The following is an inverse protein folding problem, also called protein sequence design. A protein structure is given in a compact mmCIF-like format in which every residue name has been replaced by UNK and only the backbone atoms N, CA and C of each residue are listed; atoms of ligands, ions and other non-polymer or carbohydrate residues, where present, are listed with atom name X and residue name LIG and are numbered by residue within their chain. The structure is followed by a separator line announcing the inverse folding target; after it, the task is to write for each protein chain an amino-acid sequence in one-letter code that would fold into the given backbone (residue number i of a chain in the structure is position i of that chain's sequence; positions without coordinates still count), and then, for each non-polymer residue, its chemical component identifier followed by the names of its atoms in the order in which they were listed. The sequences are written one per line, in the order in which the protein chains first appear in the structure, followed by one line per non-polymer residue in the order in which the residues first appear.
data_IF_112879258995
#
_entry.id   IF_112879258995
#
_cell.length_a   1.000
_cell.length_b   1.000
_cell.length_c   1.000
_cell.angle_alpha   90.00
_cell.angle_beta   90.00
_cell.angle_gamma   90.00
#
_symmetry.space_group_name_H-M   'P 1'
#
loop_
_entity.id
_entity.type
_entity.pdbx_description
1 polymer ?
#
# COMPACT_ATOMS: atom_id res chain seq x y z
N UNK A 1 -8.84 21.19 6.88
CA UNK A 1 -9.66 22.65 6.80
C UNK A 1 -8.50 22.89 5.48
N UNK A 2 -7.48 22.78 5.74
CA UNK A 2 -6.07 23.05 4.83
C UNK A 2 -6.46 22.86 3.13
N UNK A 3 -6.53 21.25 3.53
CA UNK A 3 -6.60 20.95 1.83
C UNK A 3 -8.33 21.10 1.02
N UNK A 4 -9.35 21.20 2.45
CA UNK A 4 -10.33 21.40 1.74
C UNK A 4 -10.42 22.86 1.15
N UNK A 5 -9.57 23.87 1.50
CA UNK A 5 -9.03 24.80 1.02
C UNK A 5 -8.54 24.70 -0.23
N UNK A 6 -7.56 24.00 -0.09
CA UNK A 6 -6.59 23.97 -0.94
C UNK A 6 -7.20 23.51 -2.55
N UNK A 7 -8.21 22.27 -2.33
CA UNK A 7 -8.98 21.75 -3.30
C UNK A 7 -10.06 22.65 -3.50
N UNK A 8 -10.62 23.37 -3.51
CA UNK A 8 -12.23 23.93 -3.24
C UNK A 8 -12.93 22.99 -2.94
N UNK A 9 -12.70 21.87 -1.88
CA UNK A 9 -13.53 21.01 -2.01
C UNK A 9 -15.02 21.52 -1.31
N UNK A 10 -16.20 20.53 -1.50
CA UNK A 10 -17.30 21.49 -0.69
C UNK A 10 -17.82 20.15 0.59
N UNK A 11 -16.81 19.07 0.92
CA UNK A 11 -16.96 18.03 2.11
C UNK A 11 -15.56 17.36 1.78
N UNK A 12 -15.08 17.43 3.19
CA UNK A 12 -14.01 16.07 3.41
C UNK A 12 -14.30 14.91 4.19
N UNK A 13 -14.25 13.49 3.55
CA UNK A 13 -14.44 12.48 4.94
C UNK A 13 -12.95 12.11 5.30
N UNK A 14 -13.41 11.73 6.65
CA UNK A 14 -11.44 10.69 7.40
C UNK A 14 -12.36 9.83 7.68
N UNK A 15 -11.51 8.82 6.90
CA UNK A 15 -12.56 7.23 6.69
C UNK A 15 -11.37 6.37 8.07
N UNK A 16 -11.95 6.29 9.05
CA UNK A 16 -11.38 4.96 9.93
C UNK A 16 -11.48 3.69 10.17
N UNK A 17 -11.01 2.88 10.11
CA UNK A 17 -10.98 1.46 10.41
C UNK A 17 -11.61 0.83 11.62
N UNK A 18 -13.30 -0.14 11.55
CA UNK A 18 -13.94 -0.34 12.79
C UNK A 18 -12.97 -0.63 13.85
N UNK A 19 -11.26 -1.14 13.74
CA UNK A 19 -10.73 -1.74 15.00
C UNK A 19 -10.00 -0.34 15.35
N UNK A 20 -10.54 1.12 15.09
CA UNK A 20 -9.91 2.37 16.06
C UNK A 20 -10.63 3.04 15.85
N UNK A 21 -12.25 2.43 16.82
CA UNK A 21 -13.16 3.17 17.29
C UNK A 21 -12.98 4.50 18.38
N UNK A 22 -11.89 3.88 19.33
CA UNK A 22 -11.70 5.34 19.94
C UNK A 22 -11.09 6.32 19.36
N UNK A 23 -10.19 6.40 18.33
CA UNK A 23 -9.67 7.41 17.11
C UNK A 23 -11.06 8.23 16.91
N UNK A 24 -12.20 7.34 15.90
CA UNK A 24 -13.18 8.14 15.64
C UNK A 24 -13.80 8.52 16.74
N UNK A 25 -13.89 8.62 17.86
CA UNK A 25 -14.29 8.86 19.02
C UNK A 25 -13.83 10.30 19.32
N UNK A 26 -12.74 10.00 19.21
CA UNK A 26 -11.81 11.44 19.85
C UNK A 26 -12.00 12.52 18.57
N UNK A 27 -12.20 12.52 17.58
CA UNK A 27 -12.34 12.93 15.55
C UNK A 27 -13.50 13.93 15.74
N UNK A 28 -14.64 12.32 16.35
CA UNK A 28 -15.66 13.35 16.43
C UNK A 28 -16.29 14.29 17.60
N UNK A 29 -15.64 14.25 18.57
CA UNK A 29 -15.68 15.05 20.01
C UNK A 29 -14.96 16.50 19.59
N UNK A 30 -14.06 16.33 18.78
CA UNK A 30 -13.20 17.66 18.37
C UNK A 30 -14.16 18.31 17.30
N UNK A 31 -14.78 17.96 16.03
CA UNK A 31 -15.52 19.05 15.07
C UNK A 31 -17.12 19.03 15.80
N UNK A 32 -17.32 17.87 16.93
CA UNK A 32 -18.56 18.27 17.61
C UNK A 32 -19.09 19.59 17.53
N UNK A 33 -20.24 19.95 17.12
CA UNK A 33 -20.66 22.08 17.94
C UNK A 33 -19.86 22.81 17.10
N UNK A 34 -19.19 21.96 16.09
CA UNK A 34 -18.20 23.09 14.62
C UNK A 34 -18.99 23.03 13.46
N UNK A 35 -19.15 24.14 12.75
CA UNK A 35 -19.87 23.94 11.31
C UNK A 35 -18.53 23.52 10.55
N UNK A 36 -18.42 22.74 10.23
CA UNK A 36 -16.71 21.92 9.54
C UNK A 36 -17.77 20.99 8.24
N UNK A 37 -16.85 21.36 7.02
CA UNK A 37 -17.38 20.38 6.14
C UNK A 37 -16.77 18.98 5.71
N UNK A 38 -16.54 17.93 7.24
CA UNK A 38 -15.80 17.00 7.84
C UNK A 38 -16.89 16.10 8.44
N UNK A 39 -16.76 15.12 8.00
CA UNK A 39 -17.45 14.05 8.54
C UNK A 39 -16.37 12.75 8.62
N UNK A 40 -16.83 11.97 9.48
CA UNK A 40 -15.48 11.01 10.45
C UNK A 40 -16.66 9.46 9.56
N UNK A 41 -15.97 8.84 8.83
CA UNK A 41 -16.53 7.58 8.26
C UNK A 41 -16.17 6.55 9.02
N UNK A 42 -17.24 5.51 9.50
CA UNK A 42 -16.66 4.16 9.84
C UNK A 42 -16.28 3.53 8.84
N UNK A 43 -15.01 2.31 8.80
CA UNK A 43 -15.12 1.36 7.43
C UNK A 43 -14.89 0.23 8.31
N UNK A 44 -15.05 -0.78 7.60
CA UNK A 44 -14.86 -2.62 8.08
C UNK A 44 -13.11 -2.44 8.03
N UNK A 45 -12.44 -3.18 8.83
CA UNK A 45 -11.30 -3.42 8.31
C UNK A 45 -11.43 -4.56 7.78
N UNK A 46 -10.29 -4.36 6.34
CA UNK A 46 -10.76 -4.95 4.83
C UNK A 46 -9.49 -4.88 4.27
N UNK A 47 -8.57 -5.68 4.28
CA UNK A 47 -7.82 -5.18 3.46
C UNK A 47 -7.96 -5.49 1.52
N UNK A 48 -7.83 -4.52 0.58
CA UNK A 48 -7.13 -3.39 0.79
C UNK A 48 -7.98 -2.26 1.07
N UNK A 49 -8.96 -2.10 1.88
CA UNK A 49 -9.89 -1.11 1.91
C UNK A 49 -9.20 0.27 1.86
N UNK A 50 -7.96 0.67 2.47
CA UNK A 50 -7.18 1.55 2.28
C UNK A 50 -6.93 2.32 0.55
N UNK A 51 -7.07 1.38 -0.45
CA UNK A 51 -6.54 1.46 -1.72
C UNK A 51 -7.47 2.65 -2.39
N UNK A 52 -7.03 3.60 -2.86
CA UNK A 52 -7.85 4.90 -3.46
C UNK A 52 -9.13 4.92 -4.33
N UNK A 53 -9.03 3.82 -4.74
CA UNK A 53 -10.38 2.78 -5.52
C UNK A 53 -11.20 2.76 -4.23
N UNK A 54 -10.77 1.81 -3.93
CA UNK A 54 -11.75 1.02 -2.79
C UNK A 54 -12.69 2.38 -1.76
N UNK A 55 -11.99 3.54 -1.36
CA UNK A 55 -12.58 4.12 -0.69
C UNK A 55 -13.45 5.44 -1.69
N UNK A 56 -12.93 5.71 -2.65
CA UNK A 56 -13.62 6.37 -3.30
C UNK A 56 -15.24 5.25 -3.43
N UNK A 57 -15.30 4.30 -4.07
CA UNK A 57 -16.38 3.22 -4.20
C UNK A 57 -17.38 3.03 -3.06
N UNK A 58 -16.46 3.05 -1.87
CA UNK A 58 -16.97 3.14 -0.54
C UNK A 58 -17.20 4.27 0.33
N UNK A 59 -17.10 5.42 -0.03
CA UNK A 59 -17.62 6.42 0.69
C UNK A 59 -18.64 7.06 -0.38
N UNK A 60 -18.02 7.18 -1.57
CA UNK A 60 -18.97 8.01 -2.52
C UNK A 60 -19.47 7.36 -3.51
N UNK A 61 -19.85 5.95 -3.20
CA UNK A 61 -20.47 5.02 -3.94
C UNK A 61 -20.51 5.25 -5.51
N UNK A 62 -19.16 5.51 -6.03
CA UNK A 62 -18.42 5.67 -7.65
C UNK A 62 -16.98 5.05 -7.98
N UNK A 63 -17.69 4.75 -8.72
CA UNK A 63 -16.51 4.20 -9.20
C UNK A 63 -15.19 4.86 -10.65
N UNK A 64 -13.77 4.73 -9.98
CA UNK A 64 -12.97 5.49 -10.48
C UNK A 64 -12.86 4.98 -11.93
N UNK A 65 -13.10 5.47 -13.03
CA UNK A 65 -12.98 4.57 -14.72
C UNK A 65 -11.70 4.02 -14.54
N UNK A 66 -11.20 2.88 -15.46
CA UNK A 66 -9.98 2.61 -16.01
C UNK A 66 -9.18 3.25 -16.40
N UNK A 67 -8.07 3.47 -15.87
CA UNK A 67 -6.87 4.18 -16.14
C UNK A 67 -6.59 6.00 -15.67
N UNK A 68 -7.74 5.90 -15.42
CA UNK A 68 -8.06 7.39 -14.36
C UNK A 68 -8.03 7.45 -12.77
N UNK A 69 -7.54 8.88 -12.66
CA UNK A 69 -7.04 8.69 -11.01
C UNK A 69 -8.74 9.66 -10.30
N UNK A 70 -8.30 9.38 -9.13
CA UNK A 70 -9.58 9.72 -8.24
C UNK A 70 -10.40 11.57 -8.76
N UNK A 71 -9.32 11.87 -9.12
CA UNK A 71 -9.67 13.31 -9.10
C UNK A 71 -10.52 13.91 -10.75
N UNK A 72 -10.52 12.56 -11.46
CA UNK A 72 -11.32 12.15 -13.09
C UNK A 72 -13.09 11.97 -12.28
N UNK A 73 -13.19 11.72 -10.85
CA UNK A 73 -14.51 11.65 -10.11
C UNK A 73 -15.06 13.26 -9.61
N UNK A 74 -14.14 13.73 -9.12
CA UNK A 74 -14.22 15.19 -8.54
C UNK A 74 -13.50 14.61 -7.28
N UNK A 75 -12.29 13.49 -6.62
CA UNK A 75 -12.18 13.44 -5.62
C UNK A 75 -10.59 13.42 -5.36
N UNK A 76 -10.20 13.92 -4.26
CA UNK A 76 -8.60 13.51 -3.65
C UNK A 76 -8.56 12.90 -2.70
N UNK A 77 -7.37 11.97 -2.52
CA UNK A 77 -6.83 10.86 -1.37
C UNK A 77 -5.72 11.01 -0.86
N UNK A 78 -5.73 11.47 0.37
CA UNK A 78 -4.73 11.73 1.14
C UNK A 78 -4.54 11.12 2.22
N UNK A 79 -3.23 10.70 2.54
CA UNK A 79 -2.94 10.00 4.07
C UNK A 79 -2.89 10.75 4.98
N UNK A 80 -3.41 10.49 6.41
CA UNK A 80 -3.25 11.29 7.76
C UNK A 80 -2.16 11.66 7.80
N UNK A 81 -1.19 10.97 7.43
CA UNK A 81 0.38 11.33 7.66
C UNK A 81 0.36 13.06 7.17
N UNK A 82 -0.08 13.10 5.40
CA UNK A 82 0.48 14.06 4.51
C UNK A 82 -0.68 15.50 5.24
N UNK A 83 -1.98 14.90 5.99
CA UNK A 83 -2.63 15.68 6.35
C UNK A 83 -1.60 16.94 7.50
N UNK A 84 -1.39 15.73 8.16
CA UNK A 84 -0.70 16.25 9.83
C UNK A 84 0.38 17.31 9.24
N UNK A 85 1.56 16.86 8.27
CA UNK A 85 2.66 17.37 7.79
C UNK A 85 2.50 18.83 7.26
N UNK A 86 0.97 18.90 6.74
CA UNK A 86 1.24 19.79 6.20
C UNK A 86 0.26 21.17 7.36
N UNK A 87 -0.32 20.89 7.84
CA UNK A 87 -0.87 21.30 9.09
C UNK A 87 0.43 21.96 9.82
N UNK A 88 1.58 21.07 9.98
CA UNK A 88 2.87 21.38 10.82
C UNK A 88 3.25 22.69 10.20
N UNK A 89 3.90 22.40 9.10
CA UNK A 89 4.33 22.85 7.77
C UNK A 89 3.17 24.40 7.73
N UNK A 90 2.66 24.76 7.74
CA UNK A 90 1.64 25.79 7.53
C UNK A 90 1.30 26.83 8.57
N UNK A 91 1.25 25.97 10.10
CA UNK A 91 1.11 26.75 11.48
C UNK A 91 2.22 26.88 12.11
N UNK A 92 3.12 25.58 12.04
CA UNK A 92 4.56 25.43 13.10
C UNK A 92 5.64 25.88 12.57
N UNK A 93 5.68 25.98 11.12
CA UNK A 93 7.11 26.03 10.40
C UNK A 93 7.77 24.83 9.82
N UNK A 94 7.28 23.91 10.48
CA UNK A 94 8.26 22.84 10.78
C UNK A 94 8.07 22.13 9.19
N UNK A 95 9.41 21.79 8.53
CA UNK A 95 9.29 21.13 7.49
C UNK A 95 9.33 19.45 7.81
N UNK A 96 8.36 18.70 6.91
CA UNK A 96 8.56 17.25 6.70
C UNK A 96 9.97 16.20 7.22
N UNK A 97 11.12 16.48 7.98
CA UNK A 97 12.25 16.63 8.31
C UNK A 97 12.42 14.81 8.93
N UNK A 98 11.26 14.32 9.63
CA UNK A 98 11.17 13.24 10.73
C UNK A 98 9.85 12.77 10.46
N UNK A 99 9.75 11.15 10.92
CA UNK A 99 8.41 10.27 10.74
C UNK A 99 8.60 9.26 11.34
N UNK A 100 7.55 8.92 11.66
CA UNK A 100 7.29 7.69 12.78
C UNK A 100 7.25 6.88 11.68
N UNK A 101 8.19 5.52 11.70
CA UNK A 101 8.80 4.14 11.32
C UNK A 101 8.61 3.45 12.09
N UNK A 102 7.51 2.13 11.89
CA UNK A 102 7.11 1.05 12.46
C UNK A 102 8.09 -0.33 12.25
N UNK A 103 9.02 -0.53 13.12
CA UNK A 103 10.18 -1.86 13.14
C UNK A 103 9.23 -2.78 13.81
N UNK A 104 9.20 -3.92 12.79
CA UNK A 104 8.58 -5.35 13.89
C UNK A 104 8.77 -6.38 12.90
N UNK A 105 8.30 -7.36 13.43
CA UNK A 105 8.32 -8.84 13.05
C UNK A 105 9.34 -9.47 13.49
N UNK A 106 10.77 -10.20 12.62
CA UNK A 106 11.61 -10.99 13.94
C UNK A 106 12.74 -10.12 13.84
N UNK A 107 12.44 -9.38 14.62
CA UNK A 107 13.51 -8.25 15.60
C UNK A 107 13.35 -8.16 17.01
N UNK A 108 14.48 -8.30 17.76
CA UNK A 108 14.08 -8.20 19.43
C UNK A 108 13.51 -7.48 19.87
N UNK A 109 13.03 -6.30 19.59
CA UNK A 109 12.44 -5.67 20.32
C UNK A 109 11.38 -4.54 19.39
N UNK A 110 10.49 -5.09 18.85
CA UNK A 110 9.44 -4.14 17.93
C UNK A 110 9.10 -3.20 18.32
N UNK A 111 9.55 -2.24 17.87
CA UNK A 111 8.81 -0.20 18.17
C UNK A 111 8.20 0.54 16.82
N UNK A 112 7.54 1.58 17.25
CA UNK A 112 7.57 2.37 16.58
C UNK A 112 8.60 3.83 17.31
N UNK A 113 9.45 3.97 16.10
CA UNK A 113 10.30 4.99 15.89
C UNK A 113 10.18 6.40 15.21
N UNK A 114 10.31 7.44 16.47
CA UNK A 114 10.22 8.43 15.88
C UNK A 114 11.83 9.46 14.74
N UNK A 115 12.09 8.77 13.91
CA UNK A 115 13.28 9.53 13.01
C UNK A 115 13.70 10.63 11.47
N UNK A 116 14.61 11.49 11.56
CA UNK A 116 14.92 11.69 10.70
C UNK A 116 14.90 11.05 9.34
N UNK A 117 14.35 11.84 8.22
CA UNK A 117 14.40 11.20 6.85
C UNK A 117 15.73 11.04 6.59
N UNK A 118 16.51 9.75 6.14
CA UNK A 118 17.50 9.54 5.81
C UNK A 118 18.42 8.96 6.99
N UNK A 119 17.74 8.34 7.89
CA UNK A 119 18.20 7.53 9.29
C UNK A 119 18.08 5.70 8.27
N UNK A 120 19.57 5.47 8.55
CA UNK A 120 19.70 4.00 7.82
C UNK A 120 18.93 3.33 8.47
N UNK A 121 18.58 2.07 7.19
CA UNK A 121 17.51 1.11 7.93
C UNK A 121 18.24 -0.10 8.61
N UNK A 122 19.59 -0.19 8.61
CA UNK A 122 20.35 -0.67 9.52
C UNK A 122 20.50 0.11 10.53
N UNK A 123 20.44 1.26 11.63
CA UNK A 123 20.44 1.40 12.07
C UNK A 123 19.46 1.47 12.96
N UNK A 124 18.55 1.25 12.41
CA UNK A 124 16.56 1.06 12.63
C UNK A 124 16.56 -0.72 13.31
N UNK A 125 17.12 -1.49 12.66
CA UNK A 125 17.21 -2.90 12.96
C UNK A 125 17.84 -3.06 14.10
N UNK A 126 19.54 -2.29 14.00
CA UNK A 126 20.06 -2.61 15.01
C UNK A 126 19.97 -1.92 16.37
N UNK A 127 18.94 -0.79 16.64
CA UNK A 127 18.31 -0.45 17.86
C UNK A 127 16.79 -1.53 17.93
N UNK A 128 16.50 -1.29 17.36
CA UNK A 128 15.84 -2.72 17.48
C UNK A 128 15.87 -4.42 18.16
N UNK A 129 17.31 -4.13 18.09
CA UNK A 129 17.68 -5.29 19.01
C UNK A 129 18.67 -6.13 18.20
N UNK A 130 18.74 -6.17 16.76
CA UNK A 130 18.78 -6.88 15.83
C UNK A 130 17.83 -8.28 15.26
N UNK A 131 18.25 -8.90 13.94
CA UNK A 131 17.40 -9.80 14.14
C UNK A 131 17.33 -11.44 14.94
N UNK A 132 15.79 -11.75 14.99
CA UNK A 132 15.35 -12.63 16.12
C UNK A 132 16.14 -14.07 15.00
N UNK A 133 15.90 -14.37 13.79
CA UNK A 133 15.64 -14.92 12.91
C UNK A 133 17.49 -15.36 12.00
N UNK A 134 17.70 -17.02 11.65
CA UNK A 134 18.89 -16.99 11.11
C UNK A 134 18.76 -16.44 9.52
N UNK A 135 17.77 -16.75 8.89
CA UNK A 135 17.83 -16.05 7.59
C UNK A 135 16.45 -15.09 7.72
N UNK A 136 16.87 -13.70 7.21
CA UNK A 136 15.71 -12.77 7.28
C UNK A 136 14.84 -12.09 5.91
N UNK A 137 13.94 -11.65 5.72
CA UNK A 137 13.36 -10.82 4.79
C UNK A 137 13.39 -9.49 5.64
N UNK A 138 13.61 -8.20 4.83
CA UNK A 138 13.44 -6.93 5.57
C UNK A 138 12.37 -6.45 4.06
N UNK A 139 11.52 -5.61 4.21
CA UNK A 139 10.63 -5.17 3.46
C UNK A 139 10.11 -3.53 4.27
N UNK A 140 10.53 -2.78 3.23
CA UNK A 140 10.04 -1.12 3.50
C UNK A 140 8.96 -1.60 2.91
N UNK A 141 7.62 -1.33 4.30
CA UNK A 141 6.50 -1.28 3.91
C UNK A 141 5.32 -2.39 4.31
N UNK A 142 4.38 -2.48 4.18
CA UNK A 142 3.55 -3.36 4.46
C UNK A 142 3.26 -5.23 3.82
N UNK A 143 3.11 -6.00 4.78
CA UNK A 143 3.74 -7.62 3.65
C UNK A 143 3.01 -7.94 2.40
N UNK A 144 2.24 -7.45 2.11
CA UNK A 144 1.14 -7.29 0.92
C UNK A 144 1.81 -6.74 0.07
N UNK A 145 2.49 -5.09 -0.07
CA UNK A 145 2.83 -4.30 -1.40
C UNK A 145 3.93 -3.57 -0.93
N UNK A 146 4.87 -4.05 0.14
CA UNK A 146 6.39 -3.58 0.30
C UNK A 146 7.25 -4.15 -0.47
N UNK A 147 8.18 -3.36 -0.73
CA UNK A 147 9.45 -3.99 -1.49
C UNK A 147 10.81 -4.32 -0.63
N UNK A 148 10.83 -5.36 -0.61
CA UNK A 148 11.85 -6.28 -0.38
C UNK A 148 12.74 -5.86 -0.46
N UNK A 149 14.15 -5.85 0.41
CA UNK A 149 15.58 -4.71 0.39
C UNK A 149 16.70 -5.84 0.87
N UNK A 150 16.49 -6.36 1.35
CA UNK A 150 17.31 -7.83 2.26
C UNK A 150 16.52 -9.29 1.89
N UNK A 151 17.40 -10.09 1.91
CA UNK A 151 17.28 -11.45 2.13
C UNK A 151 18.61 -11.52 2.66
N UNK A 152 18.77 -11.66 3.87
CA UNK A 152 20.11 -12.31 4.56
C UNK A 152 20.12 -12.61 5.86
N UNK A 153 21.51 -12.48 6.26
CA UNK A 153 21.52 -12.57 7.90
C UNK A 153 22.33 -11.26 8.75
N UNK A 154 22.72 -10.56 8.33
CA UNK A 154 23.21 -9.31 8.70
C UNK A 154 22.55 -8.13 8.60
N UNK A 155 22.00 -7.36 9.68
CA UNK A 155 21.82 -6.05 9.44
C UNK A 155 22.76 -5.04 8.70
N UNK A 156 24.03 -5.28 8.19
CA UNK A 156 24.55 -4.35 7.79
C UNK A 156 24.71 -4.42 6.48
N UNK A 157 24.35 -5.78 5.91
CA UNK A 157 24.00 -5.66 4.79
C UNK A 157 22.53 -5.00 3.74
N UNK A 158 22.08 -4.42 5.25
CA UNK A 158 20.47 -3.74 4.48
C UNK A 158 20.78 -2.15 3.65
N UNK A 159 20.51 -2.24 3.05
CA UNK A 159 20.66 -0.66 1.89
C UNK A 159 19.80 -0.26 1.91
N UNK A 160 19.98 1.02 1.92
CA UNK A 160 18.38 1.95 2.13
C UNK A 160 18.76 2.73 3.37
N UNK A 161 17.35 3.82 3.00
CA UNK A 161 17.38 4.69 4.42
C UNK A 161 15.87 5.17 4.31
N UNK A 162 15.20 5.80 5.89
CA UNK A 162 14.28 6.41 5.67
C UNK A 162 13.45 7.43 5.06
N UNK A 163 12.68 7.22 3.53
CA UNK A 163 12.34 8.43 2.74
C UNK A 163 11.04 8.53 3.38
N UNK A 164 10.59 9.78 2.92
CA UNK A 164 9.02 10.62 3.22
C UNK A 164 7.73 9.42 2.78
N UNK A 165 7.43 8.46 1.66
CA UNK A 165 7.18 7.24 2.24
C UNK A 165 7.08 6.44 3.09
N UNK A 166 8.30 6.05 3.31
CA UNK A 166 8.77 4.51 4.15
C UNK A 166 7.75 4.77 6.17
N UNK A 167 7.14 3.65 5.65
CA UNK A 167 5.72 3.74 7.04
C UNK A 167 6.59 2.32 7.99
N UNK A 168 7.25 1.46 7.82
CA UNK A 168 7.86 0.70 8.33
C UNK A 168 8.39 -0.65 7.61
N UNK A 169 9.87 -1.04 8.67
CA UNK A 169 10.15 -2.07 8.07
C UNK A 169 9.86 -3.12 8.91
N UNK A 170 9.14 -4.16 8.03
CA UNK A 170 8.63 -5.24 8.64
C UNK A 170 9.83 -6.28 8.20
N UNK A 171 10.46 -7.07 9.30
CA UNK A 171 11.31 -8.38 9.12
C UNK A 171 10.39 -9.55 9.08
N UNK A 172 10.45 -10.34 8.35
CA UNK A 172 10.02 -11.87 7.70
C UNK A 172 11.36 -12.85 8.12
N UNK A 173 11.18 -13.84 8.57
CA UNK A 173 11.54 -15.03 8.89
C UNK A 173 11.93 -15.42 6.99
N UNK A 174 12.70 -15.56 6.00
CA UNK A 174 12.77 -16.11 4.78
C UNK A 174 12.80 -17.78 4.55
N UNK A 175 11.86 -18.20 4.84
CA UNK A 175 11.35 -19.40 4.67
C UNK A 175 11.51 -19.98 3.08
N UNK A 176 11.77 -21.25 2.37
CA UNK A 176 11.91 -21.93 1.04
C UNK A 176 10.73 -21.72 0.43
N UNK A 177 10.34 -21.26 -0.40
CA UNK A 177 8.84 -21.55 -0.70
C UNK A 177 8.94 -22.30 -2.57
N UNK A 178 8.26 -23.27 -2.42
CA UNK A 178 8.10 -23.87 -3.63
C UNK A 178 6.51 -24.21 -4.13
N UNK A 179 7.00 -23.24 -5.42
CA UNK A 179 5.60 -23.20 -6.57
C UNK A 179 4.88 -24.06 -6.82
N UNK A 180 3.86 -24.48 -7.05
CA UNK A 180 3.21 -25.95 -7.45
C UNK A 180 2.25 -25.89 -8.16
N UNK A 181 1.65 -26.35 -9.41
CA UNK A 181 1.16 -26.32 -10.71
C UNK A 181 -0.10 -25.71 -9.92
N UNK A 182 -0.87 -24.80 -11.00
CA UNK A 182 -2.06 -24.52 -10.71
C UNK A 182 -2.76 -25.62 -10.73
N UNK A 183 -4.02 -25.50 -9.29
CA UNK A 183 -4.85 -26.52 -9.10
C UNK A 183 -6.52 -26.10 -9.59
N UNK A 184 -6.91 -24.84 -10.22
CA UNK A 184 -7.44 -24.15 -10.84
C UNK A 184 -9.09 -24.04 -9.74
N UNK A 185 -8.40 -23.55 -8.73
CA UNK A 185 -9.42 -23.45 -7.92
C UNK A 185 -10.40 -21.90 -7.66
N UNK A 186 -10.09 -21.20 -8.22
CA UNK A 186 -10.50 -19.63 -8.56
C UNK A 186 -10.86 -18.85 -7.10
N UNK A 187 -9.90 -19.25 -6.39
CA UNK A 187 -9.74 -18.14 -5.01
C UNK A 187 -9.09 -17.13 -5.29
N UNK A 188 -7.91 -17.26 -6.19
CA UNK A 188 -7.58 -15.58 -6.66
C UNK A 188 -8.36 -14.86 -7.61
N UNK A 189 -9.06 -15.68 -7.92
CA UNK A 189 -10.42 -14.53 -8.81
C UNK A 189 -11.45 -13.89 -7.68
N UNK A 190 -12.16 -14.67 -6.55
CA UNK A 190 -13.07 -14.52 -5.87
C UNK A 190 -12.06 -13.41 -4.96
N UNK A 191 -11.04 -13.12 -4.25
CA UNK A 191 -10.65 -12.44 -3.55
C UNK A 191 -9.92 -10.96 -4.31
N UNK A 192 -9.90 -11.17 -5.87
CA UNK A 192 -9.86 -10.33 -6.70
C UNK A 192 -10.59 -8.78 -6.28
N UNK A 193 -9.98 -7.34 -5.86
CA UNK A 193 -10.65 -5.95 -5.65
C UNK A 193 -11.33 -5.24 -7.09
N UNK A 194 -10.34 -6.08 -8.08
CA UNK A 194 -10.52 -5.29 -9.46
C UNK A 194 -11.20 -5.95 -10.49
N UNK A 195 -11.74 -7.72 -9.71
CA UNK A 195 -12.39 -8.13 -10.36
C UNK A 195 -11.81 -8.98 -12.00
N UNK A 196 -10.62 -9.36 -11.80
CA UNK A 196 -9.66 -9.57 -12.82
C UNK A 196 -9.97 -11.21 -12.15
N UNK A 197 -9.26 -11.85 -13.50
CA UNK A 197 -8.59 -13.36 -13.49
C UNK A 197 -7.64 -13.73 -13.39
N UNK A 198 -7.20 -13.58 -12.13
CA UNK A 198 -5.56 -13.21 -12.50
C UNK A 198 -5.01 -14.69 -12.49
N UNK A 199 -5.42 -16.02 -12.63
CA UNK A 199 -4.78 -17.10 -12.69
C UNK A 199 -4.25 -16.88 -14.69
N UNK A 200 -5.58 -17.00 -15.21
CA UNK A 200 -5.33 -16.55 -16.21
C UNK A 200 -4.39 -15.58 -17.04
N UNK A 201 -3.72 -14.21 -16.62
CA UNK A 201 -3.29 -13.21 -16.98
C UNK A 201 -2.43 -14.22 -16.26
N UNK A 202 -1.73 -14.82 -15.54
CA UNK A 202 -0.64 -15.83 -14.53
C UNK A 202 -0.69 -16.22 -15.90
N UNK A 203 -0.54 -17.28 -16.30
CA UNK A 203 -0.50 -17.86 -17.30
C UNK A 203 -0.04 -17.44 -18.80
N UNK A 204 -0.80 -16.54 -18.99
CA UNK A 204 -0.45 -15.62 -19.89
C UNK A 204 1.02 -15.00 -20.02
N UNK A 205 1.43 -14.46 -19.12
CA UNK A 205 2.48 -13.46 -18.35
C UNK A 205 3.96 -15.00 -18.53
N UNK A 206 3.80 -16.11 -18.25
CA UNK A 206 4.73 -16.99 -17.92
C UNK A 206 4.78 -17.62 -19.93
N UNK A 207 3.93 -17.37 -20.42
CA UNK A 207 4.08 -17.58 -21.62
C UNK A 207 4.54 -16.14 -22.89
N UNK A 208 5.04 -15.19 -21.86
CA UNK A 208 5.31 -14.12 -22.23
C UNK A 208 4.15 -13.50 -23.56
N UNK A 209 2.94 -13.77 -23.54
CA UNK A 209 2.06 -12.96 -24.27
C UNK A 209 1.69 -12.20 -23.46
N UNK A 210 2.01 -10.45 -23.93
CA UNK A 210 1.90 -9.59 -23.19
C UNK A 210 0.20 -8.92 -24.23
N UNK A 211 0.53 -9.44 -25.24
CA UNK A 211 -1.22 -9.00 -26.01
C UNK A 211 -2.07 -9.80 -25.01
N UNK A 212 -2.18 -10.92 -24.57
CA UNK A 212 -3.04 -11.71 -24.02
C UNK A 212 -3.31 -10.96 -22.79
N UNK A 213 -2.40 -10.93 -22.01
CA UNK A 213 -2.05 -10.23 -20.50
C UNK A 213 -3.03 -8.60 -20.65
N UNK A 214 -2.75 -7.59 -21.56
CA UNK A 214 -3.75 -6.88 -21.81
C UNK A 214 -4.98 -6.90 -21.96
N UNK A 215 -5.44 -7.87 -22.96
CA UNK A 215 -6.63 -8.27 -23.45
C UNK A 215 -7.46 -8.78 -21.78
N UNK A 216 -6.73 -9.43 -21.02
CA UNK A 216 -7.24 -9.46 -19.73
C UNK A 216 -6.99 -8.85 -18.62
N UNK A 217 -7.01 -7.42 -19.05
CA UNK A 217 -7.07 -6.20 -18.22
C UNK A 217 -5.58 -6.43 -17.43
N UNK A 218 -5.01 -6.79 -17.54
CA UNK A 218 -3.54 -6.87 -16.06
C UNK A 218 -3.00 -5.27 -15.94
N UNK A 219 -3.64 -4.22 -16.94
CA UNK A 219 -3.06 -2.97 -16.74
C UNK A 219 -4.12 -2.50 -15.49
N UNK A 220 -5.70 -2.88 -14.98
CA UNK A 220 -6.32 -2.74 -13.70
C UNK A 220 -5.69 -2.86 -12.83
N UNK A 221 -4.87 -4.16 -12.54
CA UNK A 221 -4.48 -4.83 -10.99
C UNK A 221 -3.91 -3.22 -10.16
N UNK A 222 -4.34 -3.66 -9.30
CA UNK A 222 -3.64 -2.63 -8.08
C UNK A 222 -2.79 -2.95 -7.44
N UNK A 223 -1.87 -4.08 -7.81
CA UNK A 223 -0.81 -4.70 -7.29
C UNK A 223 -1.15 -5.23 -5.54
N UNK A 224 -2.60 -5.59 -5.04
CA UNK A 224 -2.36 -5.42 -3.67
C UNK A 224 -1.76 -6.88 -2.68
N UNK A 225 -1.58 -7.78 -4.31
CA UNK A 225 -0.69 -9.22 -3.82
C UNK A 225 -1.99 -9.93 -3.22
N UNK A 226 -3.43 -10.38 -3.08
CA UNK A 226 -4.30 -10.72 -2.28
C UNK A 226 -4.22 -12.28 -2.82
N UNK A 227 -4.42 -12.10 -4.57
CA UNK A 227 -4.53 -13.57 -4.91
C UNK A 227 -2.96 -14.60 -4.43
N UNK A 228 -1.91 -13.81 -4.51
CA UNK A 228 -0.61 -14.94 -4.66
C UNK A 228 -0.90 -15.17 -2.51
N UNK A 229 -1.26 -14.17 -1.93
CA UNK A 229 -2.06 -14.73 -0.59
C UNK A 229 -2.43 -15.75 0.22
N UNK A 230 -4.11 -15.97 -1.07
CA UNK A 230 -4.94 -17.24 -1.22
C UNK A 230 -4.23 -18.16 -1.60
N UNK A 231 -3.44 -17.88 -2.50
CA UNK A 231 -3.14 -19.21 -3.48
C UNK A 231 -2.08 -20.60 -3.01
N UNK A 232 -3.62 -21.46 -2.78
CA UNK A 232 -2.65 -22.58 -2.59
C UNK A 232 -1.39 -23.67 -2.98
N UNK A 233 -1.26 -23.35 -4.10
CA UNK A 233 0.12 -23.46 -4.98
C UNK A 233 0.83 -22.86 -5.03
N UNK A 234 1.04 -21.61 -3.88
CA UNK A 234 2.17 -21.06 -3.57
C UNK A 234 2.82 -19.82 -4.95
N UNK A 235 1.71 -19.73 -5.70
CA UNK A 235 2.00 -18.94 -7.10
C UNK A 235 2.40 -17.51 -7.14
N UNK A 236 3.61 -16.72 -7.34
CA UNK A 236 3.72 -15.03 -7.51
C UNK A 236 2.83 -14.86 -8.28
N UNK A 237 1.59 -14.97 -7.83
CA UNK A 237 0.95 -13.85 -9.18
C UNK A 237 0.59 -12.34 -9.17
N UNK A 238 0.94 -11.61 -8.05
CA UNK A 238 0.93 -10.54 -7.84
C UNK A 238 1.96 -10.04 -8.76
N UNK A 239 3.39 -10.62 -8.65
CA UNK A 239 4.41 -10.04 -9.14
C UNK A 239 4.57 -10.64 -10.48
N UNK A 240 4.01 -11.79 -11.14
CA UNK A 240 4.19 -11.74 -12.51
C UNK A 240 2.65 -10.74 -13.43
N UNK A 241 1.78 -10.52 -12.75
CA UNK A 241 1.36 -9.91 -13.19
C UNK A 241 1.14 -7.83 -13.24
N UNK A 242 2.02 -8.03 -12.18
CA UNK A 242 2.77 -6.31 -12.30
C UNK A 242 3.97 -6.29 -13.26
N UNK A 243 4.98 -7.12 -13.47
CA UNK A 243 5.62 -7.35 -14.84
C UNK A 243 5.00 -7.45 -16.11
N UNK A 244 3.93 -8.02 -15.98
CA UNK A 244 3.27 -7.72 -17.40
C UNK A 244 2.56 -6.80 -17.59
N UNK A 245 1.99 -5.74 -16.46
CA UNK A 245 1.47 -4.27 -16.62
C UNK A 245 2.24 -3.57 -16.54
N UNK A 246 3.80 -3.90 -16.29
CA UNK A 246 4.72 -2.82 -16.52
C UNK A 246 5.31 -2.78 -17.70
N UNK A 247 5.32 -3.76 -17.74
CA UNK A 247 5.59 -4.29 -19.79
C UNK A 247 4.62 -3.85 -20.98
N UNK A 248 2.90 -3.75 -20.83
CA UNK A 248 2.51 -3.25 -21.05
C UNK A 248 2.51 -1.66 -21.46
N UNK A 249 3.21 -1.07 -20.37
CA UNK A 249 2.82 0.68 -20.00
C UNK A 249 4.35 0.75 -21.01
N UNK A 250 5.48 0.14 -20.57
CA UNK A 250 6.65 0.29 -21.54
C UNK A 250 5.76 0.12 -23.46
N UNK A 251 5.16 -0.64 -23.55
CA UNK A 251 5.07 -0.46 -25.24
C UNK A 251 4.51 0.37 -25.31
N UNK A 252 3.14 0.79 -24.63
CA UNK A 252 2.33 1.69 -24.91
C UNK A 252 2.74 3.20 -24.81
N UNK A 253 4.08 3.67 -24.25
CA UNK A 253 4.95 4.58 -24.08
C UNK A 253 5.84 4.46 -25.43
N UNK A 254 6.43 3.60 -25.98
CA UNK A 254 6.83 3.56 -26.94
C UNK A 254 6.12 3.68 -28.57
N UNK A 255 5.03 3.15 -28.47
CA UNK A 255 4.28 3.65 -29.66
C UNK A 255 3.54 5.16 -29.46
N UNK A 256 3.55 5.45 -28.17
CA UNK A 256 2.91 7.21 -28.34
C UNK A 256 1.69 6.78 -27.61
N UNK A 257 0.98 5.99 -27.89
CA UNK A 257 -0.09 5.26 -27.21
C UNK A 257 -0.64 6.30 -25.67
N UNK A 258 -1.50 6.27 -24.96
CA UNK A 258 -1.84 7.24 -24.08
C UNK A 258 -2.68 6.14 -23.39
#
# INVERSE_FOLDING_TARGET
LLLVKAANAKKAFICIEDNKQDVAHELNNIISGKDLPIEIIILPTRYPQGGERQLVEAVLRTEVPAGELPSSVGTIINNVGTAKALADIVFGGEPLISRVVTVTGKVKNPCNYLVPIGTRYSDLIEESGGFTAELCRVVDGGPMTGNCILIGKDPKDLNGSVAKSTSGLLVLEDLPKTESPCIRCGECERVCPAGLAPFKIDFAAIENDISLCDKLYATECISCGCCSYVCPAKRELAYRITEAKNEIFRIRRERGDK
#
